data_IF_986354582408
#
_entry.id   IF_986354582408
#
_cell.length_a   1.000
_cell.length_b   1.000
_cell.length_c   1.000
_cell.angle_alpha   90.00
_cell.angle_beta   90.00
_cell.angle_gamma   90.00
#
_symmetry.space_group_name_H-M   'P 1'
#
loop_
_entity.id
_entity.type
_entity.pdbx_description
1 polymer ?
2 non-polymer ?
3 water ?
#
# COMPACT_ATOMS: atom_id res chain seq x y z
N UNK A 4 15.87 -7.10 14.91
CA UNK A 4 15.27 -5.83 14.49
C UNK A 4 15.07 -5.78 12.98
N UNK A 5 13.84 -6.05 12.56
CA UNK A 5 13.57 -6.07 11.10
C UNK A 5 14.03 -4.84 10.36
N UNK A 6 13.83 -3.64 10.93
CA UNK A 6 14.17 -2.45 10.16
C UNK A 6 15.67 -2.22 10.06
N UNK A 7 16.50 -2.94 10.82
CA UNK A 7 17.94 -2.80 10.64
C UNK A 7 18.36 -3.23 9.25
N UNK A 8 17.53 -4.01 8.56
CA UNK A 8 17.84 -4.43 7.20
C UNK A 8 17.68 -3.30 6.19
N UNK A 9 17.07 -2.19 6.57
CA UNK A 9 16.66 -1.17 5.63
C UNK A 9 17.03 0.22 6.13
N UNK A 10 17.46 1.07 5.22
CA UNK A 10 17.54 2.50 5.52
C UNK A 10 16.13 3.00 5.86
N UNK A 11 16.02 3.76 6.95
CA UNK A 11 14.70 4.24 7.33
C UNK A 11 14.82 5.48 8.20
N UNK A 12 13.72 6.21 8.29
CA UNK A 12 13.65 7.41 9.13
C UNK A 12 12.31 7.42 9.83
N UNK A 13 12.33 7.47 11.15
CA UNK A 13 11.12 7.58 11.94
C UNK A 13 10.63 9.03 11.91
N UNK A 14 9.39 9.24 11.49
CA UNK A 14 8.80 10.58 11.39
C UNK A 14 8.00 10.94 12.63
N UNK A 15 7.15 10.01 13.08
CA UNK A 15 6.38 10.16 14.32
C UNK A 15 6.40 8.82 15.06
N UNK A 16 5.73 8.78 16.21
CA UNK A 16 5.57 7.51 16.90
C UNK A 16 4.64 6.55 16.16
N UNK A 17 4.01 6.99 15.07
CA UNK A 17 3.21 6.11 14.23
C UNK A 17 3.89 5.76 12.91
N UNK A 18 4.51 6.74 12.25
CA UNK A 18 4.86 6.64 10.84
C UNK A 18 6.38 6.63 10.71
N UNK A 19 6.90 5.62 10.01
CA UNK A 19 8.30 5.52 9.63
C UNK A 19 8.40 5.35 8.12
N UNK A 20 9.36 6.04 7.49
CA UNK A 20 9.60 5.89 6.05
C UNK A 20 10.78 4.95 5.85
N UNK A 21 10.62 3.99 4.93
CA UNK A 21 11.59 2.92 4.72
C UNK A 21 11.97 2.85 3.26
N UNK A 22 13.26 2.70 2.98
CA UNK A 22 13.73 2.50 1.62
C UNK A 22 13.85 1.01 1.35
N UNK A 23 13.06 0.49 0.41
CA UNK A 23 13.19 -0.90 0.06
C UNK A 23 11.95 -1.42 -0.65
N UNK A 24 11.83 -2.75 -0.64
CA UNK A 24 10.69 -3.46 -1.24
C UNK A 24 9.66 -3.72 -0.15
N UNK A 25 8.45 -3.17 -0.33
CA UNK A 25 7.42 -3.35 0.68
C UNK A 25 7.12 -4.82 0.95
N UNK A 26 7.28 -5.67 -0.05
CA UNK A 26 7.03 -7.09 0.19
C UNK A 26 8.07 -7.65 1.15
N UNK A 27 9.34 -7.28 0.97
CA UNK A 27 10.37 -7.79 1.87
C UNK A 27 10.25 -7.19 3.27
N UNK A 28 9.77 -5.94 3.37
CA UNK A 28 9.52 -5.35 4.70
C UNK A 28 8.41 -6.12 5.41
N UNK A 29 7.30 -6.38 4.71
CA UNK A 29 6.18 -7.09 5.33
C UNK A 29 6.58 -8.52 5.74
N UNK A 30 7.45 -9.17 4.97
CA UNK A 30 7.87 -10.53 5.28
C UNK A 30 8.53 -10.61 6.66
N UNK A 31 9.16 -9.52 7.11
CA UNK A 31 9.79 -9.47 8.42
C UNK A 31 8.80 -9.40 9.57
N UNK A 32 7.54 -9.09 9.31
CA UNK A 32 6.54 -8.85 10.35
C UNK A 32 5.36 -9.78 10.09
N UNK A 33 5.30 -10.88 10.84
CA UNK A 33 4.23 -11.84 10.66
C UNK A 33 2.85 -11.25 10.90
N UNK A 34 2.76 -10.24 11.77
CA UNK A 34 1.46 -9.66 12.12
C UNK A 34 1.15 -8.39 11.36
N UNK A 35 1.90 -8.09 10.31
CA UNK A 35 1.64 -6.89 9.53
C UNK A 35 0.53 -7.14 8.52
N UNK A 36 -0.15 -6.06 8.14
CA UNK A 36 -1.05 -6.05 7.01
C UNK A 36 -0.36 -5.28 5.90
N UNK A 37 -0.23 -5.91 4.73
CA UNK A 37 0.46 -5.30 3.60
C UNK A 37 -0.59 -4.65 2.71
N UNK A 38 -0.36 -3.40 2.34
CA UNK A 38 -1.26 -2.68 1.46
C UNK A 38 -0.86 -2.92 0.02
N UNK A 39 -1.83 -3.28 -0.81
CA UNK A 39 -1.68 -3.30 -2.26
C UNK A 39 -2.31 -2.04 -2.84
N UNK A 40 -1.58 -1.35 -3.70
CA UNK A 40 -2.12 -0.18 -4.40
C UNK A 40 -2.81 -0.72 -5.64
N UNK A 41 -4.14 -0.83 -5.59
CA UNK A 41 -4.88 -1.55 -6.60
C UNK A 41 -5.72 -0.61 -7.47
N UNK A 42 -6.39 -1.20 -8.45
CA UNK A 42 -7.35 -0.51 -9.28
C UNK A 42 -8.75 -1.06 -9.01
N UNK A 43 -9.75 -0.41 -9.62
CA UNK A 43 -11.14 -0.72 -9.29
C UNK A 43 -11.51 -2.17 -9.58
N UNK A 44 -10.84 -2.82 -10.54
CA UNK A 44 -11.17 -4.21 -10.86
C UNK A 44 -10.19 -5.21 -10.25
N UNK A 45 -9.29 -4.75 -9.39
CA UNK A 45 -8.28 -5.61 -8.79
C UNK A 45 -7.53 -6.41 -9.86
N UNK A 46 -7.19 -5.73 -10.95
CA UNK A 46 -6.39 -6.33 -12.02
C UNK A 46 -4.93 -6.03 -11.69
N UNK A 47 -4.18 -7.05 -11.28
CA UNK A 47 -2.84 -6.84 -10.73
C UNK A 47 -1.78 -7.11 -11.79
N UNK A 48 -1.74 -6.23 -12.79
CA UNK A 48 -0.92 -6.48 -13.96
C UNK A 48 0.49 -5.91 -13.91
N UNK A 49 0.72 -4.93 -13.06
CA UNK A 49 2.02 -4.28 -13.02
C UNK A 49 2.15 -3.46 -11.75
N UNK A 50 3.30 -2.80 -11.61
CA UNK A 50 3.51 -2.01 -10.42
C UNK A 50 3.59 -2.89 -9.18
N UNK A 51 3.38 -2.28 -8.01
CA UNK A 51 3.44 -3.08 -6.80
C UNK A 51 2.40 -4.19 -6.80
N UNK A 52 1.24 -3.96 -7.45
CA UNK A 52 0.21 -4.99 -7.50
C UNK A 52 0.70 -6.22 -8.24
N UNK A 53 1.38 -6.02 -9.37
CA UNK A 53 1.96 -7.13 -10.10
C UNK A 53 3.04 -7.86 -9.32
N UNK A 54 3.83 -7.10 -8.54
CA UNK A 54 4.88 -7.71 -7.72
C UNK A 54 4.29 -8.52 -6.57
N UNK A 55 3.28 -7.97 -5.89
CA UNK A 55 2.59 -8.73 -4.85
C UNK A 55 1.96 -9.99 -5.44
N UNK A 56 1.31 -9.86 -6.60
CA UNK A 56 0.68 -11.03 -7.19
C UNK A 56 1.73 -12.09 -7.51
N UNK A 57 2.87 -11.66 -8.08
CA UNK A 57 3.91 -12.63 -8.42
C UNK A 57 4.47 -13.29 -7.18
N UNK A 58 4.65 -12.52 -6.10
CA UNK A 58 5.18 -13.13 -4.87
C UNK A 58 4.23 -14.18 -4.32
N UNK A 59 2.93 -14.01 -4.54
CA UNK A 59 1.92 -14.98 -4.13
C UNK A 59 1.75 -16.11 -5.14
N UNK A 60 2.57 -16.12 -6.19
CA UNK A 60 2.52 -17.16 -7.22
C UNK A 60 1.16 -17.17 -7.93
N UNK A 61 0.60 -15.98 -8.13
CA UNK A 61 -0.67 -15.84 -8.81
C UNK A 61 -1.89 -16.02 -7.93
N UNK A 62 -1.71 -16.34 -6.65
CA UNK A 62 -2.85 -16.63 -5.80
C UNK A 62 -3.67 -15.37 -5.53
N UNK A 63 -3.00 -14.21 -5.39
CA UNK A 63 -3.71 -12.95 -5.14
C UNK A 63 -4.69 -12.66 -6.27
N UNK A 64 -4.27 -12.86 -7.51
CA UNK A 64 -5.16 -12.52 -8.62
C UNK A 64 -6.35 -13.48 -8.67
N UNK A 65 -6.12 -14.78 -8.45
CA UNK A 65 -7.23 -15.72 -8.40
C UNK A 65 -8.26 -15.32 -7.33
N UNK A 66 -7.78 -14.94 -6.13
CA UNK A 66 -8.69 -14.51 -5.08
C UNK A 66 -9.43 -13.23 -5.48
N UNK A 67 -8.71 -12.27 -6.05
CA UNK A 67 -9.31 -11.01 -6.48
C UNK A 67 -10.35 -11.23 -7.57
N UNK A 68 -10.09 -12.14 -8.52
CA UNK A 68 -11.05 -12.37 -9.59
C UNK A 68 -12.35 -12.96 -9.05
N UNK A 69 -12.25 -13.83 -8.04
CA UNK A 69 -13.44 -14.39 -7.39
C UNK A 69 -14.24 -13.29 -6.68
N UNK A 70 -13.53 -12.42 -5.98
CA UNK A 70 -14.19 -11.35 -5.23
C UNK A 70 -14.92 -10.41 -6.19
N UNK A 71 -14.24 -9.96 -7.25
CA UNK A 71 -14.80 -8.97 -8.16
C UNK A 71 -15.97 -9.58 -8.94
N UNK A 72 -15.87 -10.84 -9.34
CA UNK A 72 -16.99 -11.48 -10.04
C UNK A 72 -18.21 -11.58 -9.13
N UNK A 73 -17.98 -11.78 -7.83
CA UNK A 73 -19.10 -11.90 -6.90
C UNK A 73 -19.67 -10.53 -6.51
N UNK A 74 -18.81 -9.54 -6.32
CA UNK A 74 -19.24 -8.26 -5.76
C UNK A 74 -19.34 -7.15 -6.79
N UNK A 75 -18.75 -7.32 -7.97
CA UNK A 75 -18.63 -6.23 -8.91
C UNK A 75 -17.45 -5.36 -8.57
N UNK A 76 -17.10 -4.43 -9.47
CA UNK A 76 -15.89 -3.62 -9.26
C UNK A 76 -16.06 -2.68 -8.08
N UNK A 77 -14.91 -2.22 -7.58
CA UNK A 77 -14.83 -1.26 -6.49
C UNK A 77 -14.95 0.16 -6.99
N UNK A 78 -15.16 1.09 -6.06
CA UNK A 78 -15.11 2.52 -6.35
C UNK A 78 -13.73 3.06 -5.99
N UNK A 79 -13.38 4.21 -6.57
CA UNK A 79 -12.15 4.88 -6.17
C UNK A 79 -12.28 5.28 -4.70
N UNK A 80 -11.24 5.00 -3.92
CA UNK A 80 -11.27 5.24 -2.50
C UNK A 80 -11.66 4.04 -1.67
N UNK A 81 -12.17 2.98 -2.30
CA UNK A 81 -12.56 1.79 -1.57
C UNK A 81 -11.34 0.97 -1.15
N UNK A 82 -11.57 0.07 -0.20
CA UNK A 82 -10.54 -0.87 0.21
C UNK A 82 -11.19 -2.20 0.56
N UNK A 83 -10.44 -3.29 0.39
CA UNK A 83 -10.97 -4.61 0.73
C UNK A 83 -9.84 -5.42 1.34
N UNK A 84 -10.14 -6.05 2.49
CA UNK A 84 -9.18 -6.92 3.17
C UNK A 84 -9.31 -8.32 2.60
N UNK A 85 -8.21 -8.85 2.09
CA UNK A 85 -8.18 -10.20 1.54
C UNK A 85 -7.06 -11.00 2.21
N UNK A 86 -6.87 -12.24 1.76
CA UNK A 86 -5.88 -13.11 2.39
C UNK A 86 -4.45 -12.57 2.21
N UNK A 87 -3.57 -13.00 3.10
CA UNK A 87 -2.19 -12.58 3.05
C UNK A 87 -1.30 -13.47 2.21
N UNK A 88 -1.71 -14.72 1.98
CA UNK A 88 -0.96 -15.67 1.14
C UNK A 88 0.50 -15.81 1.55
N UNK A 89 0.72 -15.86 2.86
CA UNK A 89 2.04 -15.99 3.49
C UNK A 89 2.95 -14.80 3.23
N UNK A 90 2.45 -13.75 2.57
CA UNK A 90 3.25 -12.52 2.45
C UNK A 90 3.10 -11.63 3.68
N UNK A 91 1.94 -11.68 4.32
CA UNK A 91 1.60 -10.86 5.46
C UNK A 91 0.39 -11.49 6.11
N UNK A 92 -0.04 -10.94 7.26
CA UNK A 92 -1.21 -11.50 7.92
C UNK A 92 -2.45 -11.38 7.04
N UNK A 93 -2.59 -10.23 6.37
CA UNK A 93 -3.61 -10.00 5.37
C UNK A 93 -3.05 -9.02 4.34
N UNK A 94 -3.74 -8.88 3.22
CA UNK A 94 -3.41 -7.83 2.25
C UNK A 94 -4.62 -6.94 2.11
N UNK A 95 -4.43 -5.64 2.30
CA UNK A 95 -5.50 -4.65 2.16
C UNK A 95 -5.36 -4.02 0.77
N UNK A 96 -6.30 -4.33 -0.11
CA UNK A 96 -6.28 -3.77 -1.45
C UNK A 96 -7.00 -2.42 -1.43
N UNK A 97 -6.26 -1.36 -1.78
CA UNK A 97 -6.72 0.02 -1.67
C UNK A 97 -6.75 0.63 -3.07
N UNK A 98 -7.87 1.25 -3.46
CA UNK A 98 -8.00 1.84 -4.80
C UNK A 98 -7.77 3.33 -4.69
N UNK A 99 -6.55 3.77 -4.99
CA UNK A 99 -6.25 5.17 -5.02
C UNK A 99 -6.78 5.85 -6.26
N UNK A 100 -6.90 7.18 -6.21
CA UNK A 100 -7.34 7.92 -7.41
C UNK A 100 -6.24 8.02 -8.46
N UNK A 101 -6.69 8.02 -9.72
CA UNK A 101 -5.81 8.10 -10.88
C UNK A 101 -5.83 9.55 -11.39
N UNK A 102 -4.75 10.28 -11.13
CA UNK A 102 -4.70 11.68 -11.54
C UNK A 102 -4.73 11.84 -13.06
N UNK A 103 -4.28 10.83 -13.80
CA UNK A 103 -4.37 10.88 -15.27
C UNK A 103 -5.81 11.05 -15.73
N UNK A 104 -6.72 10.36 -15.06
CA UNK A 104 -8.15 10.48 -15.32
C UNK A 104 -8.79 11.63 -14.56
N UNK A 105 -7.98 12.50 -13.95
CA UNK A 105 -8.47 13.66 -13.20
C UNK A 105 -9.44 13.24 -12.11
N UNK A 106 -9.17 12.09 -11.50
CA UNK A 106 -9.96 11.64 -10.36
C UNK A 106 -9.57 12.44 -9.12
N UNK A 107 -10.47 12.47 -8.15
CA UNK A 107 -10.31 13.31 -6.97
C UNK A 107 -9.17 12.79 -6.11
N UNK A 108 -8.07 13.54 -6.06
CA UNK A 108 -6.90 13.14 -5.29
C UNK A 108 -7.22 13.09 -3.80
N UNK A 109 -8.18 13.90 -3.34
CA UNK A 109 -8.49 13.88 -1.92
C UNK A 109 -9.09 12.55 -1.47
N UNK A 110 -9.54 11.70 -2.40
CA UNK A 110 -9.93 10.34 -2.02
C UNK A 110 -8.78 9.54 -1.41
N UNK A 111 -7.53 10.02 -1.51
CA UNK A 111 -6.47 9.35 -0.78
C UNK A 111 -6.72 9.36 0.73
N UNK A 112 -7.42 10.38 1.24
CA UNK A 112 -7.76 10.38 2.66
C UNK A 112 -8.54 9.13 3.04
N UNK A 113 -9.52 8.77 2.22
CA UNK A 113 -10.32 7.58 2.47
C UNK A 113 -9.46 6.32 2.40
N UNK A 114 -8.57 6.23 1.39
CA UNK A 114 -7.64 5.11 1.28
C UNK A 114 -6.83 4.92 2.55
N UNK A 115 -6.26 6.01 3.07
CA UNK A 115 -5.35 5.86 4.20
C UNK A 115 -6.10 5.68 5.53
N UNK A 116 -7.31 6.25 5.67
CA UNK A 116 -8.10 5.99 6.87
C UNK A 116 -8.36 4.50 7.06
N UNK A 117 -8.52 3.77 5.95
CA UNK A 117 -8.80 2.34 6.04
C UNK A 117 -7.66 1.55 6.68
N UNK A 118 -6.45 2.10 6.73
CA UNK A 118 -5.32 1.39 7.32
C UNK A 118 -5.38 1.38 8.84
N UNK A 119 -6.14 2.29 9.45
CA UNK A 119 -6.20 2.44 10.91
C UNK A 119 -6.88 1.28 11.62
N UNK A 120 -7.52 0.37 10.89
CA UNK A 120 -8.14 -0.79 11.51
C UNK A 120 -7.15 -1.87 11.93
N UNK A 121 -5.88 -1.73 11.57
CA UNK A 121 -4.88 -2.77 11.76
C UNK A 121 -3.74 -2.25 12.63
N UNK A 122 -3.21 -3.07 13.56
CA UNK A 122 -2.18 -2.56 14.48
C UNK A 122 -0.86 -2.25 13.83
N UNK A 123 -0.52 -2.91 12.72
CA UNK A 123 0.75 -2.69 12.01
C UNK A 123 0.48 -2.80 10.53
N UNK A 124 0.80 -1.76 9.78
CA UNK A 124 0.53 -1.71 8.34
C UNK A 124 1.83 -1.39 7.61
N UNK A 125 2.09 -2.13 6.54
CA UNK A 125 3.20 -1.87 5.62
C UNK A 125 2.57 -1.40 4.32
N UNK A 126 2.91 -0.19 3.87
CA UNK A 126 2.21 0.37 2.71
C UNK A 126 3.18 1.10 1.77
N UNK A 127 2.94 1.04 0.47
CA UNK A 127 3.59 1.98 -0.44
C UNK A 127 2.84 3.30 -0.40
N UNK A 128 3.36 4.27 -1.15
CA UNK A 128 2.66 5.53 -1.35
C UNK A 128 1.62 5.33 -2.44
N UNK A 129 0.35 5.33 -2.05
CA UNK A 129 -0.74 5.03 -2.96
C UNK A 129 -0.85 6.13 -4.01
N UNK A 130 -1.12 5.73 -5.25
CA UNK A 130 -1.27 6.62 -6.42
C UNK A 130 0.01 7.31 -6.83
N UNK A 131 1.16 6.97 -6.23
CA UNK A 131 2.39 7.72 -6.46
C UNK A 131 3.18 7.26 -7.68
N UNK A 132 2.68 6.29 -8.43
CA UNK A 132 3.39 5.86 -9.63
C UNK A 132 2.74 6.38 -10.90
N UNK A 133 2.27 5.47 -11.75
CA UNK A 133 1.63 5.89 -12.99
C UNK A 133 0.34 6.65 -12.74
N UNK A 134 -0.29 6.48 -11.57
CA UNK A 134 -1.49 7.25 -11.27
C UNK A 134 -1.18 8.73 -11.05
N UNK A 135 0.10 9.12 -11.02
CA UNK A 135 0.47 10.49 -11.25
C UNK A 135 0.44 11.42 -10.05
N UNK A 136 0.15 10.93 -8.86
CA UNK A 136 0.22 11.73 -7.65
C UNK A 136 1.67 11.76 -7.18
N UNK A 137 2.18 12.96 -6.90
CA UNK A 137 3.57 13.05 -6.46
C UNK A 137 3.75 12.39 -5.10
N UNK A 138 4.89 11.73 -4.88
CA UNK A 138 5.08 11.01 -3.61
C UNK A 138 4.87 11.89 -2.39
N UNK A 139 5.40 13.12 -2.41
CA UNK A 139 5.23 13.99 -1.26
C UNK A 139 3.76 14.30 -0.99
N UNK A 140 2.94 14.38 -2.05
CA UNK A 140 1.52 14.64 -1.87
C UNK A 140 0.83 13.42 -1.27
N UNK A 141 1.15 12.22 -1.77
CA UNK A 141 0.57 11.01 -1.20
C UNK A 141 0.99 10.86 0.26
N UNK A 142 2.24 11.18 0.57
CA UNK A 142 2.68 11.13 1.95
C UNK A 142 1.91 12.12 2.82
N UNK A 143 1.63 13.31 2.30
CA UNK A 143 0.82 14.29 3.03
C UNK A 143 -0.52 13.69 3.46
N UNK A 144 -1.21 13.02 2.54
CA UNK A 144 -2.49 12.41 2.89
C UNK A 144 -2.29 11.31 3.93
N UNK A 145 -1.19 10.56 3.83
CA UNK A 145 -0.95 9.45 4.74
C UNK A 145 -0.72 9.96 6.16
N UNK A 146 0.21 10.90 6.32
CA UNK A 146 0.57 11.35 7.66
C UNK A 146 -0.60 12.06 8.35
N UNK A 147 -1.50 12.69 7.57
CA UNK A 147 -2.68 13.32 8.15
C UNK A 147 -3.62 12.30 8.78
N UNK A 148 -3.69 11.08 8.25
CA UNK A 148 -4.70 10.12 8.68
C UNK A 148 -4.17 9.07 9.65
N UNK A 149 -2.89 8.74 9.59
CA UNK A 149 -2.40 7.55 10.28
C UNK A 149 -2.60 7.65 11.79
N UNK A 150 -3.27 6.65 12.36
CA UNK A 150 -3.50 6.51 13.80
C UNK A 150 -2.93 5.21 14.34
N UNK A 151 -2.16 4.50 13.55
CA UNK A 151 -1.63 3.20 13.93
C UNK A 151 -0.19 3.14 13.47
N UNK A 152 0.49 2.02 13.70
CA UNK A 152 1.88 1.91 13.27
C UNK A 152 1.92 1.62 11.78
N UNK A 153 2.52 2.53 11.01
CA UNK A 153 2.59 2.43 9.56
C UNK A 153 4.05 2.48 9.15
N UNK A 154 4.49 1.48 8.40
CA UNK A 154 5.77 1.54 7.72
C UNK A 154 5.49 1.88 6.27
N UNK A 155 5.89 3.08 5.86
CA UNK A 155 5.70 3.57 4.50
C UNK A 155 6.96 3.26 3.71
N UNK A 156 6.84 2.39 2.71
CA UNK A 156 8.00 1.84 2.02
C UNK A 156 8.05 2.42 0.61
N UNK A 157 9.20 2.99 0.24
CA UNK A 157 9.45 3.51 -1.09
C UNK A 157 10.66 2.79 -1.65
N UNK A 158 10.60 2.38 -2.91
CA UNK A 158 11.68 1.57 -3.48
C UNK A 158 12.64 2.38 -4.33
N UNK A 159 12.43 3.69 -4.46
CA UNK A 159 13.34 4.58 -5.15
C UNK A 159 14.14 5.41 -4.14
N UNK A 160 15.46 5.40 -4.28
CA UNK A 160 16.27 6.21 -3.37
C UNK A 160 16.04 7.71 -3.56
N UNK A 161 15.74 8.15 -4.80
CA UNK A 161 15.45 9.57 -5.01
C UNK A 161 14.18 9.98 -4.27
N UNK A 162 13.15 9.13 -4.33
CA UNK A 162 11.94 9.41 -3.56
C UNK A 162 12.25 9.42 -2.07
N UNK A 163 12.98 8.40 -1.60
CA UNK A 163 13.32 8.34 -0.17
C UNK A 163 14.07 9.58 0.27
N UNK A 164 15.07 10.01 -0.51
CA UNK A 164 15.82 11.21 -0.16
C UNK A 164 14.91 12.43 -0.10
N UNK A 165 14.06 12.57 -1.11
CA UNK A 165 13.20 13.75 -1.18
C UNK A 165 12.22 13.81 -0.02
N UNK A 166 11.83 12.65 0.52
CA UNK A 166 10.90 12.62 1.65
C UNK A 166 11.58 12.77 3.01
N UNK A 167 12.89 12.57 3.09
CA UNK A 167 13.59 12.61 4.37
C UNK A 167 14.55 13.78 4.46
N UNK A 168 14.40 14.77 3.57
CA UNK A 168 15.04 16.10 3.54
C UNK A 168 16.16 16.09 2.48
#
# INVERSE_FOLDING_TARGET
GSHMPLSNFEHKVITECVTIVLGDAIQVAKCYGESVLVNAANTHLKHGGGIAGAINAASKGAVQKESDEYILAKGPLQVGDSVLLQGHSLAKNILHVVGPDARAKQDVSLLSKCYKAMNAYPLVVTPLVSAGIFGVKPAVSFDYLIREAKTRVLVVVNSQDVYKSLTI
#
